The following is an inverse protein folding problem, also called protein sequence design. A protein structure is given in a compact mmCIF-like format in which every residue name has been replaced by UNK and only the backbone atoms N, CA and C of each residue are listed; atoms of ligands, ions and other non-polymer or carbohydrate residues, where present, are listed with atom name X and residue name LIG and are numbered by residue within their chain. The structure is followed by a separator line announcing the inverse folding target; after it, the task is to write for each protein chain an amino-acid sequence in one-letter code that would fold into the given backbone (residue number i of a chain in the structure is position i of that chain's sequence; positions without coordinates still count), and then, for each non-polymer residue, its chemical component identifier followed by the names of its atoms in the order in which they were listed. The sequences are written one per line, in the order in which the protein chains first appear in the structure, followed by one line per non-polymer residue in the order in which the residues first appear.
data_IF_784743721627
#
_entry.id   IF_784743721627
#
_cell.length_a   1.000
_cell.length_b   1.000
_cell.length_c   1.000
_cell.angle_alpha   90.00
_cell.angle_beta   90.00
_cell.angle_gamma   90.00
#
_symmetry.space_group_name_H-M   'P 1'
#
loop_
_entity.id
_entity.type
_entity.pdbx_description
1 polymer ?
#
# COMPACT_ATOMS: atom_id res chain seq x y z
N UNK A 1 36.06 -16.95 -32.89
CA UNK A 1 35.81 -16.11 -31.08
C UNK A 1 34.40 -14.85 -31.17
N UNK A 2 33.49 -14.92 -30.71
CA UNK A 2 32.55 -14.19 -30.49
C UNK A 2 32.30 -13.32 -29.10
N UNK A 3 32.59 -11.99 -29.36
CA UNK A 3 32.62 -11.17 -28.28
C UNK A 3 31.11 -10.51 -27.75
N UNK A 4 30.48 -10.69 -27.34
CA UNK A 4 29.41 -10.09 -26.17
C UNK A 4 29.61 -8.61 -25.69
N UNK A 5 29.10 -8.25 -26.56
CA UNK A 5 29.14 -6.80 -25.71
C UNK A 5 27.38 -6.49 -25.01
N UNK A 6 27.09 -6.27 -24.21
CA UNK A 6 26.07 -6.12 -23.52
C UNK A 6 26.32 -4.25 -23.11
N UNK A 7 25.04 -3.84 -23.59
CA UNK A 7 25.53 -2.39 -22.80
C UNK A 7 24.67 -2.23 -21.32
N UNK A 8 25.69 -1.84 -20.79
CA UNK A 8 25.50 -1.86 -19.20
C UNK A 8 24.41 -0.60 -18.78
N UNK A 9 23.51 -0.68 -18.42
CA UNK A 9 22.76 -0.17 -17.79
C UNK A 9 22.93 1.08 -17.13
N UNK A 10 22.58 2.28 -17.93
CA UNK A 10 23.40 3.30 -17.16
C UNK A 10 22.18 4.46 -16.17
N UNK A 11 21.26 3.53 -16.06
CA UNK A 11 19.91 4.21 -14.87
C UNK A 11 19.64 3.21 -14.14
N UNK A 12 19.25 3.37 -13.25
CA UNK A 12 18.65 2.73 -11.62
C UNK A 12 17.06 3.94 -11.58
N UNK A 13 16.42 3.31 -11.20
CA UNK A 13 14.86 3.57 -10.51
C UNK A 13 15.29 3.19 -8.70
N UNK A 14 14.69 4.18 -7.97
CA UNK A 14 14.88 4.15 -6.81
C UNK A 14 13.89 4.95 -5.66
N UNK A 15 13.19 4.10 -4.94
CA UNK A 15 12.28 4.89 -4.20
C UNK A 15 12.52 5.69 -2.79
N UNK A 16 12.51 6.71 -2.91
CA UNK A 16 13.25 8.00 -2.16
C UNK A 16 12.09 8.07 -0.73
N UNK A 17 11.28 8.15 -1.27
CA UNK A 17 9.98 8.38 -0.11
C UNK A 17 8.80 7.19 -0.18
N UNK A 18 8.81 5.78 0.84
CA UNK A 18 8.15 4.89 0.28
C UNK A 18 6.62 5.63 0.69
N UNK A 19 5.31 4.72 0.31
CA UNK A 19 4.39 4.64 0.62
C UNK A 19 3.90 4.59 2.06
N UNK A 20 2.84 5.05 2.67
CA UNK A 20 2.65 4.54 4.02
C UNK A 20 2.49 3.01 4.12
N UNK A 21 3.08 2.21 5.44
CA UNK A 21 3.19 1.22 5.65
C UNK A 21 1.55 0.44 6.20
N UNK A 22 0.72 1.35 6.12
CA UNK A 22 -0.65 1.02 6.50
C UNK A 22 -1.99 2.67 5.94
N UNK A 23 -2.62 1.50 4.94
CA UNK A 23 -3.43 2.29 4.59
C UNK A 23 -5.12 1.44 5.20
N UNK A 24 -6.24 2.39 5.25
CA UNK A 24 -7.48 2.18 5.54
C UNK A 24 -8.51 1.73 4.23
N UNK A 25 -8.83 0.63 4.61
CA UNK A 25 -9.70 0.18 2.97
C UNK A 25 -10.53 1.09 2.81
N UNK A 26 -10.62 1.29 1.29
CA UNK A 26 -11.07 2.28 0.30
C UNK A 26 -10.37 3.99 0.46
N UNK A 27 -9.89 3.94 1.36
CA UNK A 27 -8.92 5.41 2.16
C UNK A 27 -8.14 5.96 0.74
N UNK A 28 -7.80 6.92 0.10
CA UNK A 28 -6.66 7.42 -0.54
C UNK A 28 -5.56 7.52 -0.03
N UNK A 29 -4.52 6.67 -0.45
CA UNK A 29 -3.24 6.95 0.11
C UNK A 29 -2.39 8.15 -0.39
N UNK A 30 -3.05 8.87 0.59
CA UNK A 30 -2.40 10.50 0.77
C UNK A 30 -0.72 10.37 1.67
N UNK A 31 0.52 10.18 0.45
CA UNK A 31 1.25 10.38 0.83
C UNK A 31 2.11 10.29 -0.57
N UNK A 32 2.59 11.53 -0.59
CA UNK A 32 3.73 11.84 -1.96
C UNK A 32 4.56 10.08 -1.60
N UNK A 33 4.11 9.34 -2.26
CA UNK A 33 5.59 8.31 -2.51
C UNK A 33 6.61 9.21 -3.66
N UNK A 34 7.46 8.93 -3.74
CA UNK A 34 8.61 9.51 -4.42
C UNK A 34 9.84 9.01 -4.95
N UNK A 35 9.63 9.13 -6.23
CA UNK A 35 10.27 7.92 -7.13
C UNK A 35 11.76 8.86 -7.86
N UNK A 36 13.16 8.34 -7.94
CA UNK A 36 13.75 9.42 -9.07
C UNK A 36 14.48 8.08 -9.55
N UNK A 37 15.17 8.36 -10.65
CA UNK A 37 15.78 7.93 -12.27
C UNK A 37 17.21 8.66 -11.24
N UNK A 38 17.85 7.76 -10.94
CA UNK A 38 19.74 8.17 -11.08
C UNK A 38 20.63 7.28 -12.17
N UNK A 39 21.66 8.31 -12.34
CA UNK A 39 22.92 7.74 -12.93
C UNK A 39 23.49 6.93 -12.28
N UNK A 40 24.55 6.35 -12.89
CA UNK A 40 25.80 5.31 -12.46
C UNK A 40 26.34 6.19 -11.22
N UNK A 41 26.38 7.28 -11.28
CA UNK A 41 27.38 8.10 -9.91
C UNK A 41 26.16 8.75 -8.98
N UNK A 42 24.42 7.93 -8.89
CA UNK A 42 24.24 8.38 -7.89
C UNK A 42 23.59 9.32 -8.47
N UNK A 43 23.78 10.22 -9.39
CA UNK A 43 23.00 11.38 -9.76
C UNK A 43 21.60 11.93 -9.97
N UNK A 44 20.64 12.63 -9.68
CA UNK A 44 19.50 12.61 -10.03
C UNK A 44 19.83 12.75 -11.27
N UNK A 45 19.13 11.66 -12.82
CA UNK A 45 18.59 12.38 -13.86
C UNK A 45 17.63 12.78 -14.11
N UNK A 46 17.74 14.32 -14.88
CA UNK A 46 16.49 14.97 -15.51
C UNK A 46 16.27 14.50 -17.00
N UNK A 47 15.14 13.67 -17.23
CA UNK A 47 15.14 13.56 -19.16
C UNK A 47 15.05 14.78 -19.62
N UNK A 48 15.67 14.45 -21.06
CA UNK A 48 15.38 15.82 -21.39
C UNK A 48 14.15 15.56 -22.79
N UNK A 49 13.33 14.37 -22.51
CA UNK A 49 12.19 14.04 -23.35
C UNK A 49 11.30 13.62 -22.18
N UNK A 50 10.29 13.74 -22.49
CA UNK A 50 9.17 12.80 -22.04
C UNK A 50 8.95 11.69 -21.25
N UNK A 51 9.49 11.62 -20.04
CA UNK A 51 9.78 10.18 -19.81
C UNK A 51 8.90 10.02 -18.34
N UNK A 52 8.09 8.93 -18.06
CA UNK A 52 6.85 8.28 -17.39
C UNK A 52 7.19 7.33 -16.68
N UNK A 53 7.04 7.37 -15.19
CA UNK A 53 7.01 6.17 -14.06
C UNK A 53 5.56 5.37 -14.21
N UNK A 54 5.50 4.52 -14.33
CA UNK A 54 3.92 3.67 -13.95
C UNK A 54 4.07 3.13 -12.76
N UNK A 55 3.02 2.99 -12.02
CA UNK A 55 2.73 2.53 -10.56
C UNK A 55 1.52 1.35 -11.01
N UNK A 56 1.74 0.00 -10.15
CA UNK A 56 1.39 -0.94 -10.53
C UNK A 56 1.42 -1.85 -9.15
N UNK A 57 0.26 -2.30 -8.56
CA UNK A 57 -0.24 -3.32 -7.69
C UNK A 57 0.50 -4.30 -7.46
N UNK A 58 1.37 -4.86 -7.24
CA UNK A 58 2.14 -6.26 -6.84
C UNK A 58 1.62 -6.89 -5.73
N UNK A 59 0.72 -7.85 -5.83
CA UNK A 59 0.57 -8.52 -5.00
C UNK A 59 1.36 -9.91 -3.80
N UNK A 60 1.48 -9.77 -2.28
CA UNK A 60 2.42 -10.55 -1.94
C UNK A 60 1.77 -11.85 -1.57
N UNK A 61 -0.16 -12.43 -1.97
CA UNK A 61 -0.96 -13.13 -1.83
C UNK A 61 -2.33 -13.22 -1.15
N UNK A 62 -3.15 -12.80 -2.30
CA UNK A 62 -4.50 -13.09 -1.85
C UNK A 62 -4.96 -12.50 -3.24
N UNK A 63 -5.79 -13.29 -4.07
CA UNK A 63 -6.35 -13.62 -5.40
C UNK A 63 -7.77 -12.46 -4.97
N UNK A 64 -7.60 -11.62 -4.57
CA UNK A 64 -8.89 -10.66 -4.93
C UNK A 64 -8.52 -9.56 -5.36
N UNK A 65 -9.54 -9.01 -6.85
CA UNK A 65 -8.97 -8.32 -7.62
C UNK A 65 -8.66 -6.30 -6.86
N UNK A 66 -7.19 -6.66 -6.95
CA UNK A 66 -6.39 -4.80 -7.03
C UNK A 66 -6.68 -3.85 -8.02
N UNK A 67 -7.75 -2.80 -7.94
CA UNK A 67 -7.28 -1.49 -8.73
C UNK A 67 -6.81 -0.69 -8.17
N UNK A 68 -5.76 -0.22 -8.36
CA UNK A 68 -5.77 1.44 -8.11
C UNK A 68 -6.65 2.62 -9.21
N UNK A 69 -7.09 3.53 -8.49
CA UNK A 69 -8.08 4.23 -9.35
C UNK A 69 -7.30 6.11 -9.80
N UNK A 70 -6.17 6.36 -9.03
CA UNK A 70 -6.01 7.43 -9.63
C UNK A 70 -4.05 7.31 -9.48
N UNK A 71 -3.45 8.07 -10.22
CA UNK A 71 -1.98 8.70 -11.05
C UNK A 71 -1.14 7.45 -11.07
N UNK A 72 -1.68 6.45 -11.66
CA UNK A 72 -0.88 5.41 -12.49
C UNK A 72 0.09 5.39 -13.17
N UNK A 73 0.54 7.12 -13.64
CA UNK A 73 1.81 7.16 -14.34
C UNK A 73 1.56 8.70 -13.51
N UNK A 74 3.57 9.13 -13.64
CA UNK A 74 3.94 10.33 -12.63
C UNK A 74 5.12 10.41 -14.17
N UNK A 75 4.96 12.11 -14.41
CA UNK A 75 5.97 12.42 -15.26
C UNK A 75 7.49 12.08 -14.42
N UNK A 76 8.55 12.44 -14.67
CA UNK A 76 10.08 12.02 -14.11
C UNK A 76 10.25 13.39 -14.91
N UNK A 77 10.89 13.94 -13.67
CA UNK A 77 11.74 15.78 -14.32
C UNK A 77 12.26 16.27 -12.93
N UNK A 78 13.49 14.63 -12.50
CA UNK A 78 14.18 15.07 -11.39
C UNK A 78 13.16 13.89 -10.55
N UNK A 79 12.37 14.26 -10.07
CA UNK A 79 11.11 13.17 -9.43
C UNK A 79 10.16 12.85 -9.90
N UNK A 80 9.31 11.49 -9.92
CA UNK A 80 8.50 11.01 -10.12
C UNK A 80 7.40 10.89 -8.89
N UNK A 81 6.96 12.13 -8.29
CA UNK A 81 5.43 12.09 -7.33
C UNK A 81 4.24 11.63 -7.46
N UNK A 82 4.21 10.41 -6.73
CA UNK A 82 2.32 9.85 -6.74
C UNK A 82 1.95 9.91 -5.50
N UNK A 83 0.91 11.52 -5.50
CA UNK A 83 0.27 12.03 -4.30
C UNK A 83 -1.14 11.79 -4.12
N UNK A 84 -1.64 11.20 -5.23
CA UNK A 84 -2.92 10.43 -5.11
C UNK A 84 -3.21 8.96 -5.43
N UNK A 85 -2.30 8.29 -5.55
CA UNK A 85 -2.69 6.74 -5.30
C UNK A 85 -4.15 6.34 -4.41
N UNK A 86 -4.92 5.73 -5.25
CA UNK A 86 -5.59 5.46 -4.22
C UNK A 86 -5.98 3.71 -4.67
N UNK A 87 -6.55 2.50 -3.52
CA UNK A 87 -6.36 1.68 -3.73
C UNK A 87 -7.25 0.96 -2.48
N UNK A 88 -8.46 0.64 -3.80
CA UNK A 88 -9.18 -0.15 -3.91
C UNK A 88 -8.79 -2.13 -3.33
N UNK A 89 -9.00 -2.40 -2.32
CA UNK A 89 -8.72 -3.63 -1.73
C UNK A 89 -9.31 -4.27 -0.45
N UNK A 90 -9.66 -6.08 -0.58
CA UNK A 90 -9.96 -6.16 0.57
C UNK A 90 -9.02 -6.47 1.93
N UNK A 91 -9.43 -6.03 2.98
CA UNK A 91 -8.61 -5.90 4.18
C UNK A 91 -7.93 -7.42 4.62
N UNK A 92 -7.00 -7.61 5.07
CA UNK A 92 -6.06 -8.66 5.58
C UNK A 92 -4.96 -8.97 4.43
N UNK A 93 -5.38 -7.95 3.21
CA UNK A 93 -4.02 -8.08 1.98
C UNK A 93 -3.02 -7.47 2.77
N UNK A 94 -1.56 -7.96 2.20
CA UNK A 94 -0.13 -6.99 2.42
C UNK A 94 -0.30 -6.84 0.63
N UNK A 95 0.12 -5.50 0.49
CA UNK A 95 0.41 -5.00 -0.99
C UNK A 95 1.37 -4.51 -0.57
N UNK A 96 2.54 -4.50 -2.11
CA UNK A 96 3.54 -3.85 -2.90
C UNK A 96 2.93 -2.62 -3.97
N UNK A 97 3.70 -1.75 -3.93
CA UNK A 97 3.36 -0.84 -5.38
C UNK A 97 4.53 -1.13 -6.21
N UNK A 98 4.60 -1.40 -7.11
CA UNK A 98 5.54 -1.72 -8.43
C UNK A 98 5.49 -0.32 -9.40
N UNK A 99 7.12 0.32 -9.28
CA UNK A 99 7.33 1.50 -10.31
C UNK A 99 7.47 0.79 -11.64
N UNK A 100 7.54 1.37 -12.39
CA UNK A 100 8.43 1.11 -13.62
C UNK A 100 8.22 2.28 -14.55
N UNK A 101 9.73 2.48 -15.23
CA UNK A 101 9.89 3.49 -16.22
C UNK A 101 9.28 3.00 -17.92
N UNK A 102 8.55 3.85 -18.35
CA UNK A 102 7.60 3.26 -19.64
C UNK A 102 7.98 3.37 -20.86
N UNK A 103 9.53 4.55 -21.08
CA UNK A 103 9.89 4.15 -22.26
C UNK A 103 10.75 3.50 -22.19
N UNK A 104 11.90 3.25 -20.84
CA UNK A 104 13.09 2.00 -20.60
C UNK A 104 12.83 0.90 -20.22
N UNK A 105 12.84 0.05 -20.82
CA UNK A 105 12.46 -1.70 -20.11
C UNK A 105 14.40 -1.76 -20.08
N UNK A 106 15.01 -1.56 -20.25
CA UNK A 106 16.29 -1.75 -19.67
C UNK A 106 16.74 -1.34 -18.37
N UNK A 107 15.27 -0.69 -17.58
CA UNK A 107 15.60 0.00 -16.65
C UNK A 107 14.64 -0.85 -15.35
N UNK A 108 15.56 -1.16 -14.30
CA UNK A 108 14.60 -2.44 -13.57
C UNK A 108 13.55 -1.66 -12.73
N UNK A 109 12.68 -2.47 -13.32
CA UNK A 109 11.21 -1.93 -11.86
C UNK A 109 11.96 -2.07 -10.14
N UNK A 110 11.45 -0.47 -9.54
CA UNK A 110 11.65 -1.11 -8.47
C UNK A 110 10.13 -1.54 -7.75
N UNK A 111 9.95 -1.70 -5.84
CA UNK A 111 8.88 -2.17 -5.70
C UNK A 111 8.93 -1.60 -4.27
N UNK A 112 8.09 -1.30 -3.47
CA UNK A 112 7.51 -0.76 -2.50
C UNK A 112 8.35 -1.39 -1.25
N UNK A 113 7.51 -0.81 0.05
CA UNK A 113 7.90 -1.84 1.26
C UNK A 113 6.31 -2.19 1.40
N UNK A 114 5.89 -3.25 1.81
CA UNK A 114 4.78 -3.65 2.50
C UNK A 114 3.72 -1.98 2.80
N UNK A 115 2.42 -2.44 2.34
CA UNK A 115 1.60 -1.61 3.12
C UNK A 115 0.36 -2.65 3.34
N UNK A 116 -0.10 -2.37 4.84
CA UNK A 116 -1.36 -3.20 5.07
C UNK A 116 -2.27 -1.94 4.65
N UNK A 117 -3.38 -3.09 4.66
CA UNK A 117 -5.02 -2.22 4.19
C UNK A 117 -5.72 -2.72 5.94
N UNK A 118 -6.19 -1.89 6.56
CA UNK A 118 -6.23 -1.50 8.15
C UNK A 118 -7.77 -1.09 8.03
N UNK A 119 -8.61 -1.39 9.17
CA UNK A 119 -9.58 -0.99 9.47
C UNK A 119 -9.57 0.66 9.95
N UNK A 120 -10.84 1.33 9.22
CA UNK A 120 -10.82 2.67 10.23
C UNK A 120 -10.69 2.75 12.02
N UNK A 121 -10.31 3.63 12.84
CA UNK A 121 -10.07 3.83 13.71
C UNK A 121 -11.11 3.22 14.29
N UNK A 122 -12.19 3.54 14.16
CA UNK A 122 -13.99 3.41 14.53
C UNK A 122 -14.42 2.31 14.21
N UNK A 123 -13.51 1.29 13.39
CA UNK A 123 -14.03 -0.21 13.00
C UNK A 123 -13.03 -0.81 13.68
N UNK A 124 -13.91 -1.87 13.97
CA UNK A 124 -12.96 -3.59 13.85
C UNK A 124 -12.93 -4.27 12.76
N UNK A 125 -12.15 -4.88 12.82
CA UNK A 125 -12.08 -6.24 11.54
C UNK A 125 -12.56 -7.40 12.55
N UNK A 126 -13.38 -8.31 11.03
CA UNK A 126 -14.01 -9.43 11.66
C UNK A 126 -14.24 -10.30 10.46
N UNK A 127 -13.98 -11.71 10.53
CA UNK A 127 -14.13 -12.30 9.42
C UNK A 127 -15.59 -12.77 9.17
N UNK A 128 -16.01 -12.62 8.05
CA UNK A 128 -17.43 -12.87 7.95
C UNK A 128 -17.45 -14.33 7.98
N UNK A 129 -18.63 -15.04 8.80
CA UNK A 129 -19.14 -16.42 9.13
C UNK A 129 -19.64 -17.19 7.69
N UNK A 130 -20.36 -15.99 6.86
CA UNK A 130 -20.97 -16.62 5.31
C UNK A 130 -20.11 -16.56 4.01
N UNK A 131 -18.80 -15.53 4.29
CA UNK A 131 -18.02 -15.60 3.06
C UNK A 131 -16.90 -15.90 3.40
N UNK A 132 -16.38 -16.23 5.02
CA UNK A 132 -15.08 -16.27 5.23
C UNK A 132 -14.15 -15.14 4.66
N UNK A 133 -14.55 -14.00 4.18
CA UNK A 133 -13.91 -12.33 4.27
C UNK A 133 -13.24 -12.22 5.68
N UNK A 134 -12.17 -11.29 5.66
CA UNK A 134 -12.02 -10.20 6.79
C UNK A 134 -12.76 -8.78 5.90
N UNK A 135 -13.55 -8.28 7.12
CA UNK A 135 -14.48 -7.32 6.82
C UNK A 135 -14.47 -6.11 8.11
N UNK A 136 -14.60 -4.74 7.80
CA UNK A 136 -14.45 -4.01 8.96
C UNK A 136 -16.40 -3.80 9.31
N UNK A 137 -15.97 -3.71 11.15
CA UNK A 137 -17.67 -3.15 11.56
C UNK A 137 -17.51 -1.92 12.37
N UNK A 138 -18.34 -1.52 11.98
CA UNK A 138 -18.48 0.26 12.85
C UNK A 138 -18.32 -0.48 14.36
N UNK A 139 -17.77 0.14 15.24
CA UNK A 139 -17.66 0.34 16.92
C UNK A 139 -19.07 0.37 17.48
N UNK A 140 -19.83 -0.21 18.25
CA UNK A 140 -20.50 0.27 18.91
C UNK A 140 -20.31 1.77 19.60
N UNK A 141 -21.54 2.76 19.66
CA UNK A 141 -20.94 3.88 20.42
C UNK A 141 -20.56 3.47 21.87
N UNK A 142 -19.78 4.00 22.35
CA UNK A 142 -18.95 3.59 23.67
C UNK A 142 -17.64 2.43 23.49
N UNK A 143 -17.71 1.77 22.86
CA UNK A 143 -16.64 0.79 22.73
C UNK A 143 -15.11 1.26 22.13
N UNK A 144 -14.07 0.61 22.43
CA UNK A 144 -13.12 1.62 22.39
C UNK A 144 -12.25 0.47 21.39
N UNK A 145 -12.29 1.09 19.88
CA UNK A 145 -11.28 -0.05 19.00
C UNK A 145 -10.11 0.52 18.56
N UNK A 146 -9.08 -0.31 18.25
CA UNK A 146 -7.79 0.34 18.37
C UNK A 146 -7.70 -0.21 16.46
N UNK A 147 -8.48 -0.90 15.53
CA UNK A 147 -8.31 -1.25 14.44
C UNK A 147 -7.43 -2.64 14.47
N UNK A 148 -7.41 -3.57 15.53
CA UNK A 148 -5.98 -4.78 15.98
C UNK A 148 -7.52 -6.11 15.45
N UNK A 149 -6.65 -6.69 14.28
CA UNK A 149 -7.28 -8.02 13.94
C UNK A 149 -7.44 -9.08 15.38
N UNK A 150 -7.39 -8.92 16.28
CA UNK A 150 -7.65 -10.09 17.39
C UNK A 150 -8.11 -9.72 18.43
N UNK A 151 -9.68 -9.27 18.06
CA UNK A 151 -10.86 -8.85 19.20
C UNK A 151 -11.22 -9.95 19.92
N UNK A 152 -10.84 -10.78 21.05
CA UNK A 152 -11.16 -11.56 21.68
C UNK A 152 -12.27 -11.05 23.24
N UNK A 153 -13.52 -11.32 22.64
CA UNK A 153 -14.09 -11.58 23.53
C UNK A 153 -14.37 -11.96 24.96
N UNK A 154 -13.63 -11.33 25.93
CA UNK A 154 -13.60 -11.30 27.35
C UNK A 154 -14.76 -11.25 27.95
N UNK A 155 -15.53 -12.20 28.62
CA UNK A 155 -16.36 -12.01 29.56
C UNK A 155 -15.89 -11.97 30.70
N UNK A 156 -16.09 -10.61 31.13
CA UNK A 156 -15.63 -10.77 32.56
C UNK A 156 -15.66 -9.18 33.74
N UNK A 157 -16.10 -7.91 32.41
CA UNK A 157 -15.97 -6.69 33.53
C UNK A 157 -16.42 -5.83 33.08
N UNK A 158 -17.79 -5.16 33.10
CA UNK A 158 -17.69 -4.13 33.69
C UNK A 158 -19.30 -3.61 34.42
N UNK A 159 -19.26 -2.90 35.85
CA UNK A 159 -20.42 -2.12 36.39
C UNK A 159 -20.88 -1.00 35.24
N UNK A 160 -22.37 -1.34 35.39
CA UNK A 160 -23.62 0.12 35.19
C UNK A 160 -24.28 -0.76 33.69
N UNK A 161 -25.66 -1.44 34.10
CA UNK A 161 -27.27 -1.03 33.81
C UNK A 161 -27.07 -0.64 32.47
N UNK A 162 -26.78 -2.11 31.51
CA UNK A 162 -27.45 -2.46 30.17
C UNK A 162 -27.11 -4.27 29.85
N UNK A 163 -28.35 -4.87 29.43
CA UNK A 163 -27.96 -5.80 28.90
C UNK A 163 -28.08 -6.02 27.40
N UNK A 164 -26.58 -6.33 26.64
CA UNK A 164 -25.47 -6.60 27.83
C UNK A 164 -23.70 -6.01 27.06
N UNK A 165 -23.23 -5.15 27.38
CA UNK A 165 -21.90 -4.79 26.53
C UNK A 165 -20.56 -5.87 26.67
N UNK A 166 -20.44 -6.10 25.28
CA UNK A 166 -19.54 -6.70 24.98
C UNK A 166 -17.77 -5.91 24.95
N UNK A 167 -16.89 -6.17 25.47
CA UNK A 167 -15.74 -5.52 25.71
C UNK A 167 -14.38 -6.32 24.86
N UNK A 168 -14.09 -5.82 23.68
CA UNK A 168 -12.77 -6.19 23.21
C UNK A 168 -11.25 -5.60 23.90
N UNK A 169 -10.67 -6.36 24.81
CA UNK A 169 -9.57 -6.34 25.17
C UNK A 169 -8.37 -6.27 24.50
N UNK A 170 -7.48 -5.60 24.20
CA UNK A 170 -6.10 -6.48 23.63
C UNK A 170 -5.34 -7.21 24.75
N UNK A 171 -4.33 -7.69 24.99
CA UNK A 171 -3.56 -8.63 25.62
C UNK A 171 -2.54 -7.90 25.06
#
# INVERSE_FOLDING_TARGET
FTVRITQGVLYRLEIVKQPPSAIFAGERVSNSTIVQLLDVSDNVWVPTAPTQVSCALTDIGGSNVLQIFADESASIDGDAVFDRLEIDTSLGVQLRLRFAVQQHSDIAPVVSDVIRVECLPTQFQFRDPETSLLSCRDCEPGAICDGSANVRIVEGFWLGNLSAPVIYECP
#
